data_IF_729979325630
#
_entry.id   IF_729979325630
#
_cell.length_a   1.000
_cell.length_b   1.000
_cell.length_c   1.000
_cell.angle_alpha   90.00
_cell.angle_beta   90.00
_cell.angle_gamma   90.00
#
_symmetry.space_group_name_H-M   'P 1'
#
loop_
_entity.id
_entity.type
_entity.pdbx_description
1 polymer ?
#
# COMPACT_ATOMS: atom_id res chain seq x y z
N UNK A 1 -2.11 18.77 -21.33
CA UNK A 1 -3.62 18.88 -21.57
C UNK A 1 -3.78 19.36 -23.49
N UNK A 2 -3.38 20.52 -23.89
CA UNK A 2 -3.12 20.80 -25.39
C UNK A 2 -3.05 19.37 -25.90
N UNK A 3 -1.68 19.06 -25.54
CA UNK A 3 -1.33 18.08 -26.50
C UNK A 3 -2.15 16.93 -27.23
N UNK A 4 -2.30 16.43 -26.07
CA UNK A 4 -3.30 15.08 -25.98
C UNK A 4 -4.43 15.21 -26.70
N UNK A 5 -5.04 17.00 -26.91
CA UNK A 5 -6.24 17.43 -26.96
C UNK A 5 -6.15 17.44 -28.91
N UNK A 6 -5.08 17.83 -28.91
CA UNK A 6 -4.53 17.83 -30.17
C UNK A 6 -4.39 16.35 -31.03
N UNK A 7 -3.62 15.60 -30.07
CA UNK A 7 -3.73 14.11 -30.75
C UNK A 7 -4.96 13.56 -30.74
N UNK A 8 -5.97 13.89 -30.26
CA UNK A 8 -7.16 13.20 -29.83
C UNK A 8 -8.08 14.06 -31.53
N UNK A 9 -7.81 14.70 -31.49
CA UNK A 9 -8.59 15.94 -32.83
C UNK A 9 -8.15 14.97 -34.25
N UNK A 10 -6.98 14.53 -33.90
CA UNK A 10 -6.45 13.56 -35.34
C UNK A 10 -7.58 12.39 -35.46
N UNK A 11 -8.30 12.08 -34.35
CA UNK A 11 -8.95 11.08 -34.37
C UNK A 11 -8.68 9.44 -34.72
N UNK A 12 -7.70 9.16 -33.63
CA UNK A 12 -7.19 7.75 -33.50
C UNK A 12 -8.29 6.81 -33.65
N UNK A 13 -7.50 5.31 -34.14
CA UNK A 13 -8.25 4.43 -34.42
C UNK A 13 -8.28 4.00 -32.90
N UNK A 14 -7.62 4.08 -32.15
CA UNK A 14 -7.67 3.32 -30.87
C UNK A 14 -6.86 4.63 -29.91
N UNK A 15 -7.80 3.99 -28.67
CA UNK A 15 -6.93 5.34 -27.64
C UNK A 15 -7.11 4.51 -26.53
N UNK A 16 -5.81 4.53 -25.74
CA UNK A 16 -5.83 3.95 -24.34
C UNK A 16 -5.23 5.07 -23.56
N UNK A 17 -6.36 4.84 -22.40
CA UNK A 17 -6.30 6.06 -20.95
C UNK A 17 -6.98 5.25 -19.62
N UNK A 18 -6.71 5.98 -18.97
CA UNK A 18 -6.85 5.82 -18.06
C UNK A 18 -8.29 6.67 -17.71
N UNK A 19 -9.46 6.18 -16.65
CA UNK A 19 -10.62 7.00 -16.61
C UNK A 19 -10.67 8.50 -16.08
N UNK A 20 -9.77 9.00 -15.30
CA UNK A 20 -9.80 10.15 -14.60
C UNK A 20 -9.47 11.46 -16.02
N UNK A 21 -8.13 10.30 -16.91
CA UNK A 21 -7.52 11.31 -17.87
C UNK A 21 -8.58 11.38 -18.91
N UNK A 22 -9.21 10.16 -19.14
CA UNK A 22 -10.50 10.11 -20.27
C UNK A 22 -11.60 11.43 -20.11
N UNK A 23 -12.21 10.65 -18.83
CA UNK A 23 -13.02 11.78 -18.54
C UNK A 23 -12.77 13.55 -18.54
N UNK A 24 -11.68 13.69 -18.05
CA UNK A 24 -11.09 15.29 -17.94
C UNK A 24 -11.46 15.42 -19.72
N UNK A 25 -10.67 14.88 -20.35
CA UNK A 25 -10.90 15.23 -21.91
C UNK A 25 -12.33 15.38 -22.51
N UNK A 26 -13.30 14.17 -21.74
CA UNK A 26 -14.74 14.62 -22.52
C UNK A 26 -15.34 15.52 -21.76
N UNK A 27 -14.91 15.73 -20.60
CA UNK A 27 -15.65 17.56 -19.96
C UNK A 27 -14.66 18.53 -20.28
N UNK A 28 -13.52 18.58 -20.76
CA UNK A 28 -12.93 19.77 -20.87
C UNK A 28 -12.93 20.45 -22.31
N UNK A 29 -12.90 19.18 -23.25
CA UNK A 29 -12.64 19.40 -24.59
C UNK A 29 -13.63 18.82 -25.35
N UNK A 30 -14.36 19.58 -26.12
CA UNK A 30 -15.16 19.29 -27.45
C UNK A 30 -14.66 18.89 -28.91
N UNK A 31 -13.25 18.82 -28.78
CA UNK A 31 -12.45 18.53 -30.15
C UNK A 31 -12.47 16.81 -30.37
N UNK A 32 -12.86 16.47 -29.39
CA UNK A 32 -12.72 14.74 -29.82
C UNK A 32 -14.32 14.00 -29.09
N UNK A 33 -14.65 13.10 -29.77
CA UNK A 33 -15.95 12.13 -29.50
C UNK A 33 -15.69 10.91 -29.59
N UNK A 34 -15.96 9.91 -28.57
CA UNK A 34 -16.56 8.49 -28.55
C UNK A 34 -17.51 7.82 -29.23
N UNK A 35 -18.35 8.30 -29.84
CA UNK A 35 -19.74 8.35 -30.30
C UNK A 35 -19.81 7.03 -30.96
N UNK A 36 -18.57 6.85 -31.81
CA UNK A 36 -18.66 5.83 -32.84
C UNK A 36 -17.50 4.61 -32.64
N UNK A 37 -17.27 4.63 -31.45
CA UNK A 37 -16.47 3.23 -30.94
C UNK A 37 -17.03 2.39 -31.28
N UNK A 38 -16.58 1.04 -31.93
CA UNK A 38 -17.18 -0.27 -31.41
C UNK A 38 -16.87 -0.94 -30.69
N UNK A 39 -15.81 -0.86 -30.10
CA UNK A 39 -15.24 -1.39 -28.70
C UNK A 39 -14.66 -0.90 -27.78
N UNK A 40 -15.27 -1.51 -26.41
CA UNK A 40 -14.78 -0.50 -25.22
C UNK A 40 -14.41 -1.71 -24.30
N UNK A 41 -12.77 -1.70 -24.03
CA UNK A 41 -11.62 -2.30 -22.92
C UNK A 41 -11.49 -1.75 -22.07
N UNK A 42 -12.27 -2.68 -20.76
CA UNK A 42 -11.81 -2.25 -19.46
C UNK A 42 -11.23 -3.73 -19.35
N UNK A 43 -9.81 -3.09 -19.02
CA UNK A 43 -8.20 -4.07 -17.70
C UNK A 43 -8.68 -3.99 -16.62
N UNK A 44 -7.89 -5.01 -16.04
CA UNK A 44 -7.58 -4.66 -14.35
C UNK A 44 -9.54 -4.17 -13.82
N UNK A 45 -10.58 -4.76 -14.19
CA UNK A 45 -12.11 -4.44 -14.30
C UNK A 45 -12.25 -4.57 -12.31
N UNK A 46 -11.13 -5.57 -11.61
CA UNK A 46 -11.46 -5.34 -10.19
C UNK A 46 -11.33 -4.16 -9.72
N UNK A 47 -10.25 -3.56 -10.28
CA UNK A 47 -10.30 -2.52 -9.96
C UNK A 47 -10.14 -1.41 -10.11
N UNK A 48 -11.23 -0.90 -11.33
CA UNK A 48 -11.88 0.05 -12.21
C UNK A 48 -13.04 0.27 -11.38
N UNK A 49 -13.75 -0.57 -10.49
CA UNK A 49 -14.87 -0.92 -9.75
C UNK A 49 -15.08 -0.67 -8.44
N UNK A 50 -13.62 -0.62 -8.00
CA UNK A 50 -13.42 -0.99 -6.54
C UNK A 50 -13.73 -0.28 -6.02
N UNK A 51 -14.85 -0.12 -4.67
CA UNK A 51 -15.26 0.82 -3.96
C UNK A 51 -14.33 1.13 -3.00
N UNK A 52 -13.50 3.07 -2.87
CA UNK A 52 -13.19 2.92 -1.49
C UNK A 52 -11.89 3.73 -1.70
N UNK A 53 -10.95 3.17 -2.68
CA UNK A 53 -9.76 3.71 -2.73
C UNK A 53 -8.79 4.38 -4.02
N UNK A 54 -9.84 4.53 -4.94
CA UNK A 54 -9.91 5.29 -6.19
C UNK A 54 -11.47 5.34 -6.88
N UNK A 55 -12.10 6.56 -6.10
CA UNK A 55 -13.49 6.44 -6.86
C UNK A 55 -13.44 7.10 -8.15
N UNK A 56 -13.35 5.60 -9.15
CA UNK A 56 -13.73 6.27 -10.68
C UNK A 56 -14.90 6.33 -11.40
N UNK A 57 -15.77 5.96 -10.21
CA UNK A 57 -17.64 6.04 -10.23
C UNK A 57 -17.62 7.09 -11.29
N UNK A 58 -17.92 8.04 -11.26
CA UNK A 58 -17.95 9.55 -11.65
C UNK A 58 -16.75 9.45 -12.98
N UNK A 59 -15.63 9.07 -13.08
CA UNK A 59 -15.61 9.19 -14.12
C UNK A 59 -15.68 8.48 -15.25
N UNK A 60 -16.25 6.90 -15.01
CA UNK A 60 -16.90 5.88 -15.39
C UNK A 60 -18.19 6.13 -16.55
N UNK A 61 -18.74 6.60 -15.14
CA UNK A 61 -20.23 7.13 -15.62
C UNK A 61 -20.22 8.16 -16.55
N UNK A 62 -19.14 9.08 -16.16
CA UNK A 62 -18.94 10.07 -17.91
C UNK A 62 -19.02 9.46 -18.91
N UNK A 63 -17.54 8.66 -18.55
CA UNK A 63 -17.20 7.63 -19.88
C UNK A 63 -18.49 6.74 -19.94
N UNK A 64 -19.11 5.92 -19.82
CA UNK A 64 -20.34 5.04 -20.34
C UNK A 64 -21.45 6.12 -20.89
N UNK A 65 -21.57 7.08 -20.54
CA UNK A 65 -22.57 8.02 -20.74
C UNK A 65 -22.15 8.55 -22.36
N UNK A 66 -20.88 8.90 -22.57
CA UNK A 66 -20.49 9.01 -23.60
C UNK A 66 -20.31 8.28 -24.87
N UNK A 67 -20.47 7.16 -24.59
CA UNK A 67 -19.94 5.98 -25.55
C UNK A 67 -21.16 5.38 -25.85
N UNK A 68 -21.55 4.43 -27.42
CA UNK A 68 -22.30 4.22 -27.94
C UNK A 68 -23.21 2.85 -27.08
N UNK A 69 -24.67 2.84 -27.19
CA UNK A 69 -24.92 1.61 -26.71
C UNK A 69 -25.01 0.47 -26.94
N UNK A 70 -24.58 0.17 -28.41
CA UNK A 70 -24.64 -0.53 -29.32
C UNK A 70 -22.79 -1.10 -29.70
N UNK A 71 -22.15 -1.38 -28.87
CA UNK A 71 -20.79 -1.85 -28.62
C UNK A 71 -20.37 -2.96 -28.36
N UNK A 72 -19.43 -3.29 -28.43
CA UNK A 72 -18.71 -5.12 -27.93
C UNK A 72 -18.13 -3.85 -26.65
N UNK A 73 -18.51 -4.29 -25.56
CA UNK A 73 -17.42 -4.83 -24.14
C UNK A 73 -16.80 -5.82 -23.73
N UNK A 74 -15.42 -5.38 -23.68
CA UNK A 74 -14.22 -6.19 -23.07
C UNK A 74 -14.38 -6.41 -21.94
N UNK A 75 -14.30 -7.45 -20.91
CA UNK A 75 -13.83 -6.95 -19.42
C UNK A 75 -13.22 -7.99 -19.02
N UNK A 76 -11.89 -7.46 -18.18
CA UNK A 76 -10.48 -8.51 -18.02
C UNK A 76 -10.38 -8.04 -16.78
N UNK A 77 -10.44 -8.80 -15.96
CA UNK A 77 -9.86 -8.94 -14.53
C UNK A 77 -8.93 -9.99 -13.92
N UNK A 78 -8.05 -9.87 -12.93
CA UNK A 78 -7.46 -10.76 -12.95
C UNK A 78 -8.36 -11.34 -11.43
N UNK A 79 -9.03 -10.81 -11.04
CA UNK A 79 -9.94 -11.12 -9.78
C UNK A 79 -11.13 -11.24 -9.92
N UNK A 80 -12.10 -12.05 -9.45
CA UNK A 80 -13.66 -11.92 -9.24
C UNK A 80 -13.87 -11.51 -8.21
N UNK A 81 -14.52 -10.30 -8.29
CA UNK A 81 -15.63 -9.40 -7.13
C UNK A 81 -16.43 -9.57 -7.29
N UNK A 82 -16.90 -9.34 -5.74
CA UNK A 82 -18.90 -9.41 -5.97
C UNK A 82 -19.38 -8.41 -6.64
N UNK A 83 -18.44 -7.53 -6.86
CA UNK A 83 -19.34 -6.51 -7.67
C UNK A 83 -18.91 -6.82 -9.04
N UNK A 84 -18.38 -7.68 -9.35
CA UNK A 84 -18.35 -8.09 -11.11
C UNK A 84 -19.50 -9.37 -10.99
N UNK A 85 -19.57 -10.18 -10.36
CA UNK A 85 -20.70 -10.87 -10.43
C UNK A 85 -21.73 -10.44 -10.25
N UNK A 86 -22.11 -9.49 -9.61
CA UNK A 86 -23.71 -8.83 -9.60
C UNK A 86 -23.40 -8.04 -10.89
N UNK A 87 -22.54 -7.46 -11.51
CA UNK A 87 -22.40 -6.81 -13.13
C UNK A 87 -22.76 -7.57 -13.98
N UNK A 88 -22.11 -8.94 -14.13
CA UNK A 88 -22.46 -10.46 -14.71
C UNK A 88 -24.32 -10.58 -14.57
N UNK A 89 -24.88 -10.10 -13.84
CA UNK A 89 -25.71 -10.97 -13.42
C UNK A 89 -26.96 -9.61 -13.53
N UNK A 90 -26.26 -8.59 -13.90
CA UNK A 90 -27.57 -7.83 -14.23
C UNK A 90 -27.25 -6.84 -15.52
N UNK A 91 -26.14 -7.97 -16.48
CA UNK A 91 -25.92 -7.87 -18.05
C UNK A 91 -27.11 -8.68 -18.67
N UNK A 92 -28.13 -8.01 -18.91
CA UNK A 92 -29.26 -7.85 -20.39
C UNK A 92 -28.67 -8.98 -21.43
N UNK A 93 -27.46 -8.83 -22.02
CA UNK A 93 -27.06 -9.10 -23.03
C UNK A 93 -26.31 -10.56 -22.86
N UNK A 94 -26.42 -11.20 -21.74
CA UNK A 94 -25.52 -12.65 -21.77
C UNK A 94 -24.35 -12.79 -21.87
N UNK A 95 -23.59 -11.91 -21.20
CA UNK A 95 -21.74 -12.10 -21.70
C UNK A 95 -21.34 -13.82 -21.65
N UNK A 96 -20.54 -13.52 -22.58
CA UNK A 96 -19.71 -14.75 -22.25
C UNK A 96 -18.49 -14.70 -21.54
N UNK A 97 -18.74 -15.57 -20.67
CA UNK A 97 -17.90 -15.13 -19.62
C UNK A 97 -16.49 -16.71 -19.65
N UNK A 98 -15.53 -15.96 -19.03
CA UNK A 98 -14.80 -17.60 -18.97
C UNK A 98 -14.01 -17.11 -17.72
N UNK A 99 -13.64 -17.86 -16.70
CA UNK A 99 -12.87 -17.54 -16.06
C UNK A 99 -11.76 -19.12 -15.89
N UNK A 100 -10.78 -18.71 -15.89
CA UNK A 100 -9.53 -19.46 -15.57
C UNK A 100 -9.51 -20.25 -13.95
N UNK A 101 -10.06 -21.55 -13.88
CA UNK A 101 -10.66 -22.13 -12.78
C UNK A 101 -8.77 -22.66 -12.22
N UNK A 102 -8.90 -22.31 -11.15
CA UNK A 102 -7.29 -22.31 -10.34
C UNK A 102 -7.82 -22.86 -8.79
N UNK A 103 -6.89 -23.81 -8.06
CA UNK A 103 -7.09 -23.88 -6.29
C UNK A 103 -6.90 -22.58 -5.39
N UNK A 104 -5.93 -22.33 -6.44
CA UNK A 104 -5.12 -20.99 -5.35
C UNK A 104 -5.08 -19.90 -6.77
N UNK A 105 -5.07 -18.17 -6.13
CA UNK A 105 -5.14 -17.50 -6.90
C UNK A 105 -3.12 -16.86 -7.48
N UNK A 106 -2.64 -18.14 -7.22
CA UNK A 106 -1.43 -17.12 -7.33
C UNK A 106 -0.61 -18.50 -7.94
N UNK A 107 0.30 -18.54 -9.45
CA UNK A 107 0.83 -19.53 -9.96
C UNK A 107 1.87 -20.43 -9.31
N UNK A 108 1.70 -21.67 -9.29
CA UNK A 108 2.18 -22.96 -8.46
C UNK A 108 3.81 -22.37 -8.75
N UNK A 109 4.42 -21.94 -9.56
CA UNK A 109 5.73 -21.98 -9.20
C UNK A 109 6.05 -20.84 -8.37
N UNK A 110 5.44 -20.01 -7.56
CA UNK A 110 5.34 -18.85 -6.68
C UNK A 110 5.65 -19.37 -5.84
N UNK A 111 7.08 -19.51 -5.29
CA UNK A 111 7.44 -19.29 -3.82
C UNK A 111 6.91 -18.03 -3.18
N UNK A 112 5.93 -18.28 -2.18
CA UNK A 112 6.15 -17.69 -1.39
C UNK A 112 6.36 -17.13 -0.12
N UNK A 113 6.76 -16.33 0.67
CA UNK A 113 7.43 -16.10 2.11
C UNK A 113 7.32 -14.74 2.30
N UNK A 114 6.91 -15.04 3.76
CA UNK A 114 6.81 -13.82 4.84
C UNK A 114 8.71 -13.86 5.60
N UNK A 115 8.83 -12.57 6.01
CA UNK A 115 9.95 -12.79 6.73
C UNK A 115 9.45 -11.61 7.86
N UNK A 116 9.33 -11.61 9.02
CA UNK A 116 8.80 -11.08 10.00
C UNK A 116 9.68 -10.37 10.54
N UNK A 117 9.31 -9.02 10.53
CA UNK A 117 10.77 -7.94 10.89
C UNK A 117 10.27 -7.01 11.79
N UNK A 118 10.97 -6.56 13.03
CA UNK A 118 10.81 -5.10 13.61
C UNK A 118 10.63 -4.04 12.78
N UNK A 119 9.47 -2.78 12.81
CA UNK A 119 9.88 -1.93 11.94
C UNK A 119 11.13 -1.03 11.81
N UNK A 120 11.44 -0.94 12.87
CA UNK A 120 12.56 -0.26 12.70
C UNK A 120 13.82 -0.36 12.23
N UNK A 121 13.75 -2.04 12.18
CA UNK A 121 15.22 -2.34 11.46
C UNK A 121 14.84 -3.24 9.77
N UNK A 122 13.91 -3.01 9.47
CA UNK A 122 13.18 -3.55 8.39
C UNK A 122 14.30 -2.98 7.49
N UNK A 123 14.95 -1.72 6.91
CA UNK A 123 15.30 -1.33 6.13
C UNK A 123 16.75 -2.51 5.87
N UNK A 124 17.26 -2.65 6.66
CA UNK A 124 18.61 -3.31 7.28
C UNK A 124 18.35 -5.13 6.83
N UNK A 125 17.30 -5.57 7.27
CA UNK A 125 16.81 -6.46 6.47
C UNK A 125 16.97 -6.45 5.09
N UNK A 126 15.99 -5.36 4.41
CA UNK A 126 16.14 -4.89 3.05
C UNK A 126 17.27 -5.33 2.20
N UNK A 127 18.44 -4.46 2.67
CA UNK A 127 19.74 -4.74 2.20
C UNK A 127 20.37 -5.98 2.46
N UNK A 128 20.01 -6.46 3.40
CA UNK A 128 20.52 -7.89 3.66
C UNK A 128 20.30 -9.24 2.48
N UNK A 129 18.93 -9.08 2.00
CA UNK A 129 18.18 -9.81 1.55
C UNK A 129 18.92 -9.21 0.04
N UNK A 130 18.73 -8.51 -0.31
CA UNK A 130 19.06 -7.71 -1.90
C UNK A 130 20.51 -8.23 -2.07
N UNK A 131 21.44 -8.02 -0.81
CA UNK A 131 22.99 -8.76 -1.14
C UNK A 131 23.33 -9.84 -1.17
N UNK A 132 22.17 -10.84 -0.62
CA UNK A 132 22.51 -12.42 -0.69
C UNK A 132 21.78 -12.46 -2.36
N UNK A 133 20.35 -12.09 -2.31
CA UNK A 133 20.13 -12.34 -3.66
C UNK A 133 21.01 -12.01 -5.23
N UNK A 134 22.30 -10.94 -4.25
CA UNK A 134 22.92 -10.23 -5.82
C UNK A 134 24.04 -11.48 -5.76
N UNK A 135 24.59 -11.75 -4.64
CA UNK A 135 25.90 -12.73 -4.02
C UNK A 135 25.35 -14.23 -4.95
N UNK A 136 24.35 -14.18 -4.85
CA UNK A 136 23.27 -16.03 -5.40
C UNK A 136 23.61 -15.71 -7.09
N UNK A 137 23.34 -14.75 -7.13
CA UNK A 137 21.80 -14.63 -8.76
C UNK A 137 22.53 -12.63 -9.36
N UNK A 138 23.62 -12.13 -9.27
CA UNK A 138 23.92 -11.25 -9.84
C UNK A 138 22.68 -10.64 -10.82
N UNK A 139 22.68 -11.75 -11.74
CA UNK A 139 21.69 -11.51 -12.90
C UNK A 139 20.36 -11.31 -12.79
N UNK A 140 19.66 -11.56 -11.72
CA UNK A 140 18.11 -11.41 -11.05
C UNK A 140 17.85 -9.77 -11.15
N UNK A 141 16.52 -9.80 -11.58
CA UNK A 141 15.85 -8.80 -11.32
C UNK A 141 14.88 -8.53 -10.35
N UNK A 142 14.32 -7.82 -9.82
CA UNK A 142 14.01 -7.34 -8.41
C UNK A 142 12.73 -6.33 -8.65
N UNK A 143 11.71 -6.40 -8.05
CA UNK A 143 11.19 -5.42 -7.85
C UNK A 143 11.06 -5.39 -6.42
N UNK A 144 10.55 -4.21 -6.10
CA UNK A 144 10.41 -3.81 -4.31
C UNK A 144 9.45 -2.69 -4.32
N UNK A 145 7.86 -3.47 -3.86
CA UNK A 145 6.85 -2.41 -3.31
C UNK A 145 6.63 -2.23 -2.16
N UNK A 146 6.38 -0.50 -2.08
CA UNK A 146 6.65 0.36 -1.50
C UNK A 146 4.98 1.39 -1.11
N UNK A 147 4.53 1.15 0.00
CA UNK A 147 3.81 1.96 0.03
C UNK A 147 3.48 3.57 0.05
N UNK A 148 4.58 4.17 0.02
CA UNK A 148 4.94 5.87 -0.27
C UNK A 148 5.73 6.43 -1.24
N UNK A 149 5.40 7.34 -1.74
CA UNK A 149 6.29 7.77 -2.94
C UNK A 149 7.72 8.38 -2.48
N UNK A 150 7.32 8.46 -1.13
CA UNK A 150 8.63 9.63 -0.12
C UNK A 150 9.26 8.07 0.51
N UNK A 151 8.66 6.97 0.78
CA UNK A 151 9.46 5.61 0.97
C UNK A 151 10.54 4.85 0.11
N UNK A 152 9.52 5.34 -1.30
CA UNK A 152 10.31 5.14 -2.64
C UNK A 152 11.31 5.53 -2.80
N UNK A 153 11.19 6.74 -2.94
CA UNK A 153 12.26 7.42 -3.05
C UNK A 153 13.56 7.30 -1.90
N UNK A 154 13.26 7.02 -0.65
CA UNK A 154 14.06 7.68 0.04
C UNK A 154 15.24 5.83 0.09
N UNK A 155 14.52 4.91 -0.10
CA UNK A 155 14.70 3.63 -0.09
C UNK A 155 15.77 3.58 -2.00
N UNK A 156 15.42 4.31 -2.56
CA UNK A 156 16.17 4.54 -4.04
C UNK A 156 17.61 4.98 -3.77
N UNK A 157 17.50 6.34 -3.13
CA UNK A 157 18.86 6.67 -2.67
C UNK A 157 19.87 6.23 -1.48
N UNK A 158 18.63 5.53 -0.70
CA UNK A 158 19.61 4.49 0.29
C UNK A 158 20.20 3.30 -0.40
N UNK A 159 19.37 2.79 -1.11
CA UNK A 159 20.43 1.19 -1.72
C UNK A 159 21.51 1.63 -3.07
N UNK A 160 21.34 2.99 -3.43
CA UNK A 160 22.83 3.79 -3.90
C UNK A 160 23.64 3.92 -3.61
N UNK A 161 23.41 4.12 -1.92
CA UNK A 161 24.86 4.44 -1.76
C UNK A 161 25.44 3.26 -0.71
N UNK A 162 24.83 1.62 -0.96
CA UNK A 162 25.12 0.69 -0.03
C UNK A 162 25.63 -0.07 -1.95
N UNK A 163 25.69 0.80 -2.99
CA UNK A 163 26.36 0.23 -4.47
C UNK A 163 24.97 -0.94 -4.92
N UNK A 164 24.14 -0.89 -4.79
CA UNK A 164 23.27 -1.27 -5.67
C UNK A 164 21.98 -0.24 -6.29
N UNK A 165 22.71 -0.43 -7.85
CA UNK A 165 22.12 0.35 -8.80
C UNK A 165 20.30 0.14 -8.99
N UNK A 166 19.88 0.86 -8.18
CA UNK A 166 18.34 0.88 -8.23
C UNK A 166 17.62 2.38 -9.28
N UNK A 167 16.05 1.82 -9.58
CA UNK A 167 15.43 2.71 -9.97
C UNK A 167 13.98 3.24 -9.26
N UNK A 168 13.82 4.24 -8.84
CA UNK A 168 12.17 4.49 -8.57
C UNK A 168 10.92 4.79 -9.45
N UNK A 169 9.88 4.16 -9.31
CA UNK A 169 9.07 4.82 -10.15
C UNK A 169 7.53 4.77 -9.15
N UNK A 170 7.63 6.01 -9.01
CA UNK A 170 6.05 6.18 -8.30
C UNK A 170 5.46 7.72 -8.60
N UNK A 171 4.36 8.34 -8.43
CA UNK A 171 3.05 9.04 -8.94
C UNK A 171 3.96 10.42 -9.05
N UNK A 172 4.47 10.81 -8.08
CA UNK A 172 5.16 12.55 -8.12
C UNK A 172 6.10 12.17 -9.00
N UNK A 173 6.77 11.29 -9.31
CA UNK A 173 7.47 11.24 -10.80
C UNK A 173 6.97 12.35 -12.05
N UNK A 174 7.33 12.67 -13.11
CA UNK A 174 6.95 13.24 -14.08
C UNK A 174 7.11 12.07 -15.45
N UNK A 175 6.21 12.28 -16.34
CA UNK A 175 5.52 10.98 -16.63
C UNK A 175 6.82 10.57 -17.57
N UNK A 176 7.89 11.71 -18.16
CA UNK A 176 9.13 11.31 -18.93
C UNK A 176 10.05 10.60 -18.11
N UNK A 177 10.13 10.97 -16.72
CA UNK A 177 11.20 10.64 -15.47
C UNK A 177 10.35 8.75 -15.72
N UNK A 178 9.36 8.28 -15.26
CA UNK A 178 8.76 7.49 -15.10
C UNK A 178 8.76 6.52 -16.23
N UNK A 179 8.73 6.94 -17.77
CA UNK A 179 9.44 6.26 -18.75
C UNK A 179 10.87 5.83 -19.21
N UNK A 180 11.44 7.01 -19.11
CA UNK A 180 13.37 6.54 -18.59
C UNK A 180 13.30 5.54 -17.56
N UNK A 181 13.23 5.89 -16.38
CA UNK A 181 13.06 4.73 -15.39
C UNK A 181 13.10 3.59 -15.88
N UNK A 182 11.46 2.96 -16.02
CA UNK A 182 11.36 1.73 -16.37
C UNK A 182 11.68 1.51 -17.82
N UNK A 183 12.37 1.93 -18.89
CA UNK A 183 13.26 1.88 -19.89
C UNK A 183 14.49 1.06 -19.76
N UNK A 184 14.97 2.10 -18.56
CA UNK A 184 16.56 1.55 -17.83
C UNK A 184 16.46 0.21 -17.12
N UNK A 185 15.17 -0.12 -17.00
CA UNK A 185 14.93 -1.54 -16.16
C UNK A 185 14.41 -2.43 -17.09
N UNK A 186 13.93 -2.14 -17.84
CA UNK A 186 13.70 -3.07 -19.20
C UNK A 186 14.86 -3.42 -19.91
N UNK A 187 15.98 -3.12 -20.17
CA UNK A 187 17.22 -2.88 -20.52
C UNK A 187 17.78 -3.65 -19.65
N UNK A 188 18.18 -3.91 -18.21
CA UNK A 188 18.63 -4.56 -17.57
C UNK A 188 20.02 -3.57 -16.93
N UNK A 189 19.85 -2.29 -17.36
CA UNK A 189 21.04 -1.03 -16.97
C UNK A 189 20.88 -1.50 -15.73
N UNK A 190 19.34 -1.45 -15.13
CA UNK A 190 19.27 -1.40 -13.46
C UNK A 190 18.70 -3.09 -13.14
N UNK A 191 18.52 -3.48 -12.28
CA UNK A 191 18.40 -4.99 -12.18
C UNK A 191 17.35 -4.61 -11.04
N UNK A 192 17.15 -3.10 -10.48
CA UNK A 192 16.06 -3.33 -9.09
C UNK A 192 15.42 -2.12 -8.91
N UNK A 193 14.34 -2.48 -9.59
CA UNK A 193 13.14 -1.78 -9.69
C UNK A 193 12.09 -1.30 -8.20
N UNK A 194 12.18 0.27 -7.82
CA UNK A 194 11.15 0.05 -6.32
C UNK A 194 10.20 1.15 -6.73
N UNK A 195 9.03 0.21 -7.05
CA UNK A 195 7.47 0.72 -7.23
C UNK A 195 6.52 1.06 -5.79
N UNK A 196 5.23 2.43 -6.43
CA UNK A 196 4.45 2.27 -5.60
C UNK A 196 3.41 1.46 -6.30
N UNK A 197 2.58 0.82 -5.60
CA UNK A 197 0.91 0.27 -6.33
C UNK A 197 0.54 0.88 -7.16
N UNK A 198 0.17 2.36 -7.35
CA UNK A 198 -0.51 3.10 -8.00
C UNK A 198 0.87 3.70 -9.18
N UNK A 199 1.98 3.56 -9.21
CA UNK A 199 2.81 4.21 -10.40
C UNK A 199 3.22 2.64 -11.20
N UNK A 200 2.89 1.42 -10.55
CA UNK A 200 3.29 0.30 -11.92
C UNK A 200 1.89 -0.14 -11.92
N UNK A 201 1.11 0.56 -11.80
CA UNK A 201 -0.11 -0.04 -12.90
C UNK A 201 -0.25 0.28 -14.00
N UNK A 202 -0.91 -0.03 -15.24
CA UNK A 202 -0.88 0.39 -16.61
C UNK A 202 0.35 0.62 -17.60
N UNK A 203 1.44 0.01 -16.42
CA UNK A 203 3.00 0.17 -17.11
C UNK A 203 2.95 -1.20 -17.37
N UNK A 204 3.52 -1.63 -18.47
CA UNK A 204 4.03 -2.77 -18.98
C UNK A 204 5.71 -2.90 -18.51
N UNK A 205 5.28 -3.75 -16.75
CA UNK A 205 6.87 -4.26 -16.17
C UNK A 205 7.30 -5.74 -16.21
N UNK A 206 8.50 -5.56 -17.10
CA UNK A 206 8.63 -7.25 -17.29
C UNK A 206 8.78 -8.30 -16.44
N UNK A 207 8.75 -9.77 -17.10
CA UNK A 207 8.37 -10.59 -15.36
C UNK A 207 10.00 -10.12 -14.48
N UNK A 208 10.23 -10.38 -13.48
CA UNK A 208 11.29 -10.54 -12.64
C UNK A 208 11.17 -11.93 -12.25
N UNK A 209 12.65 -12.51 -11.82
CA UNK A 209 12.69 -13.35 -10.78
C UNK A 209 12.27 -12.87 -9.26
N UNK A 210 12.20 -11.68 -8.73
CA UNK A 210 12.25 -11.70 -7.56
C UNK A 210 11.13 -10.43 -7.18
N UNK A 211 10.22 -10.43 -6.33
CA UNK A 211 9.13 -9.55 -5.70
C UNK A 211 9.93 -9.64 -4.35
N UNK A 212 9.73 -8.21 -3.88
CA UNK A 212 10.01 -8.04 -2.47
C UNK A 212 8.93 -7.13 -2.04
N UNK A 213 8.08 -7.25 -1.14
CA UNK A 213 7.27 -6.28 -0.70
C UNK A 213 7.75 -5.86 0.78
N UNK A 214 8.43 -4.84 0.38
CA UNK A 214 8.84 -4.26 1.80
C UNK A 214 7.89 -3.49 2.93
N UNK A 215 6.68 -3.26 2.28
CA UNK A 215 5.56 -3.57 3.11
C UNK A 215 4.20 -4.45 2.53
N UNK A 216 3.82 -5.10 3.73
CA UNK A 216 2.65 -5.87 3.23
C UNK A 216 1.56 -5.20 3.12
N UNK A 217 0.84 -5.43 1.75
CA UNK A 217 -0.11 -5.02 1.04
C UNK A 217 -1.79 -5.20 1.98
N UNK A 218 -1.67 -3.74 1.87
CA UNK A 218 -3.53 -3.32 2.44
C UNK A 218 -4.40 -3.95 2.37
N UNK A 219 -4.33 -4.74 1.20
CA UNK A 219 -5.44 -5.43 0.51
C UNK A 219 -4.84 -7.27 -0.07
N UNK A 220 -5.70 -8.01 0.22
CA UNK A 220 -5.19 -9.40 -0.79
C UNK A 220 -5.46 -8.87 -1.74
N UNK A 221 -5.75 -8.32 -2.69
CA UNK A 221 -5.76 -8.25 -4.18
C UNK A 221 -4.31 -7.93 -4.63
N UNK A 222 -4.19 -6.87 -3.59
CA UNK A 222 -3.15 -5.89 -3.99
C UNK A 222 -1.43 -6.64 -4.02
N UNK A 223 -1.60 -7.54 -3.02
CA UNK A 223 -0.71 -8.63 -3.11
C UNK A 223 -0.62 -9.65 -4.40
N UNK A 224 -1.87 -9.96 -4.35
CA UNK A 224 -1.59 -11.27 -6.12
C UNK A 224 -1.30 -10.52 -6.90
N UNK A 225 -1.82 -8.99 -7.67
CA UNK A 225 -0.57 -8.23 -8.29
C UNK A 225 0.46 -7.89 -8.47
N UNK A 226 0.34 -7.68 -7.32
CA UNK A 226 2.78 -7.62 -7.07
C UNK A 226 3.55 -8.74 -7.13
N UNK A 227 3.04 -9.89 -6.58
CA UNK A 227 3.03 -10.90 -6.84
C UNK A 227 3.36 -11.59 -8.24
N UNK A 228 2.23 -11.34 -9.21
CA UNK A 228 1.95 -11.79 -10.30
C UNK A 228 3.24 -10.59 -11.14
N UNK A 229 4.09 -10.24 -10.65
CA UNK A 229 5.20 -9.58 -11.33
C UNK A 229 6.18 -10.85 -11.98
N UNK A 230 6.06 -11.91 -11.06
CA UNK A 230 7.09 -12.69 -11.09
C UNK A 230 6.49 -14.00 -11.70
N UNK A 231 7.68 -15.22 -11.88
CA UNK A 231 6.76 -16.38 -12.35
C UNK A 231 5.53 -16.89 -13.13
N UNK A 232 5.98 -15.76 -14.01
CA UNK A 232 5.24 -15.94 -15.41
C UNK A 232 5.61 -16.94 -16.34
N UNK A 233 4.78 -17.24 -17.37
CA UNK A 233 5.09 -18.59 -18.37
C UNK A 233 5.60 -19.53 -17.84
N UNK A 234 5.34 -19.85 -16.41
CA UNK A 234 5.77 -21.45 -16.50
C UNK A 234 7.20 -21.34 -16.14
N UNK A 235 7.74 -20.19 -15.72
CA UNK A 235 9.37 -19.83 -15.10
C UNK A 235 8.99 -19.71 -13.61
N UNK A 236 9.71 -20.23 -12.94
CA UNK A 236 9.86 -20.01 -11.29
C UNK A 236 10.45 -18.83 -11.22
N UNK A 237 9.60 -18.42 -9.47
CA UNK A 237 9.80 -16.52 -9.06
C UNK A 237 9.91 -17.00 -7.68
N UNK A 238 10.13 -15.86 -6.49
CA UNK A 238 10.45 -15.66 -5.59
C UNK A 238 9.57 -14.61 -5.36
N UNK A 239 8.58 -14.71 -4.07
CA UNK A 239 7.93 -13.56 -3.94
C UNK A 239 8.11 -13.03 -1.85
N UNK A 240 8.96 -12.21 -1.43
CA UNK A 240 9.47 -12.20 -0.07
C UNK A 240 8.44 -11.00 0.58
N UNK A 241 7.90 -11.48 1.64
CA UNK A 241 7.40 -9.82 2.55
C UNK A 241 7.33 -9.70 3.67
N UNK A 242 8.52 -7.88 4.04
CA UNK A 242 8.32 -7.79 4.96
C UNK A 242 6.84 -7.99 6.04
N UNK A 243 7.61 -8.49 7.09
CA UNK A 243 5.89 -8.43 7.59
C UNK A 243 6.16 -7.93 9.05
N UNK A 244 5.88 -7.12 9.91
CA UNK A 244 5.90 -6.82 11.32
C UNK A 244 5.12 -7.13 12.03
N UNK A 245 5.23 -6.74 13.36
CA UNK A 245 4.30 -7.35 14.53
C UNK A 245 2.46 -6.25 14.04
N UNK A 246 2.69 -5.19 13.04
CA UNK A 246 1.38 -4.80 12.96
C UNK A 246 0.46 -5.53 12.01
N UNK A 247 1.28 -5.95 11.16
CA UNK A 247 0.73 -6.31 9.97
C UNK A 247 0.60 -7.95 9.74
N UNK A 248 0.21 -8.54 10.87
CA UNK A 248 0.46 -9.98 11.06
C UNK A 248 -1.20 -10.24 10.61
N UNK A 249 -2.88 -9.50 10.77
CA UNK A 249 -3.88 -9.47 10.31
C UNK A 249 -3.82 -9.37 8.57
N UNK A 250 -2.90 -8.53 8.17
CA UNK A 250 -2.67 -8.52 6.63
C UNK A 250 -2.43 -9.63 5.73
N UNK A 251 -1.34 -10.50 6.79
CA UNK A 251 -0.84 -11.92 6.15
C UNK A 251 -1.88 -12.90 6.14
N UNK A 252 -3.04 -12.84 7.67
CA UNK A 252 -3.93 -13.80 7.88
C UNK A 252 -5.01 -13.19 6.51
N UNK A 253 -5.21 -12.08 6.19
CA UNK A 253 -6.28 -11.36 5.48
C UNK A 253 -5.67 -12.13 3.31
N UNK A 254 -4.50 -11.94 3.60
CA UNK A 254 -3.64 -12.41 2.18
C UNK A 254 -3.77 -14.07 1.95
N UNK A 255 -3.54 -14.76 3.25
CA UNK A 255 -3.20 -16.05 3.16
C UNK A 255 -5.03 -16.89 2.53
N UNK A 256 -5.94 -16.29 3.45
CA UNK A 256 -7.79 -16.46 3.71
C UNK A 256 -7.57 -16.79 1.93
N UNK A 257 -7.35 -14.89 1.56
CA UNK A 257 -7.82 -14.79 -0.44
C UNK A 257 -6.88 -16.00 -1.07
N UNK A 258 -5.67 -16.00 -0.93
CA UNK A 258 -4.95 -16.89 -2.21
C UNK A 258 -4.73 -18.38 -1.28
N UNK A 259 -5.46 -18.69 -0.36
CA UNK A 259 -6.13 -20.34 -0.08
C UNK A 259 -4.54 -21.05 0.45
N UNK A 260 -3.70 -20.56 0.37
CA UNK A 260 -2.51 -20.87 0.92
C UNK A 260 -1.47 -20.09 2.16
N UNK A 261 -1.11 -21.06 2.94
CA UNK A 261 0.33 -20.33 4.30
C UNK A 261 1.04 -19.78 3.78
N UNK A 262 1.78 -18.77 3.71
CA UNK A 262 3.30 -18.10 3.23
C UNK A 262 4.16 -18.88 4.48
N UNK A 263 5.32 -19.14 3.65
CA UNK A 263 6.42 -19.72 4.47
C UNK A 263 7.37 -19.09 5.17
N UNK A 264 7.67 -19.10 6.48
CA UNK A 264 8.88 -18.67 7.10
C UNK A 264 9.62 -18.16 6.05
N UNK A 265 10.95 -17.14 5.47
CA UNK A 265 11.97 -16.77 5.35
C UNK A 265 12.60 -17.16 6.65
N UNK A 266 13.63 -17.18 6.34
CA UNK A 266 14.47 -17.64 7.42
C UNK A 266 16.05 -16.57 7.34
N UNK A 267 16.89 -15.64 8.14
CA UNK A 267 17.65 -14.67 7.83
C UNK A 267 18.52 -14.61 9.19
N UNK A 268 19.89 -14.74 9.38
CA UNK A 268 20.92 -14.72 10.14
C UNK A 268 21.09 -13.25 10.51
N UNK A 269 19.98 -13.25 12.21
CA UNK A 269 19.65 -11.83 12.87
C UNK A 269 21.50 -11.50 13.20
N UNK A 270 22.53 -11.81 12.78
CA UNK A 270 23.64 -11.68 13.53
C UNK A 270 24.29 -10.46 12.31
N UNK A 271 24.10 -11.07 10.69
CA UNK A 271 24.71 -10.07 9.76
C UNK A 271 23.49 -9.05 9.45
N UNK A 272 22.62 -9.29 10.07
CA UNK A 272 21.39 -7.49 9.76
C UNK A 272 22.51 -6.92 10.92
N UNK A 273 22.20 -7.31 11.94
CA UNK A 273 23.14 -6.33 12.97
C UNK A 273 23.91 -5.70 12.87
N UNK A 274 24.70 -6.04 11.88
CA UNK A 274 26.48 -5.84 11.27
C UNK A 274 26.09 -4.86 10.55
N UNK A 275 25.14 -4.26 10.05
CA UNK A 275 24.88 -3.62 8.45
C UNK A 275 23.82 -2.32 9.39
N UNK A 276 23.42 -2.40 10.59
CA UNK A 276 21.73 -1.93 10.98
C UNK A 276 22.13 -0.55 11.27
N UNK A 277 23.38 -0.59 12.00
CA UNK A 277 23.27 1.37 12.09
C UNK A 277 23.87 2.05 11.41
N UNK A 278 24.85 1.20 10.43
CA UNK A 278 25.05 2.11 8.73
C UNK A 278 23.79 2.49 7.86
N UNK A 279 22.94 1.40 7.89
CA UNK A 279 21.74 1.43 7.33
C UNK A 279 20.46 2.48 7.53
N UNK A 280 20.46 2.72 9.18
CA UNK A 280 20.05 3.69 9.77
C UNK A 280 20.47 5.14 9.09
N UNK A 281 21.56 5.10 9.71
CA UNK A 281 22.31 6.68 9.32
C UNK A 281 22.28 6.82 8.04
N UNK A 282 22.36 5.81 7.16
CA UNK A 282 22.64 6.22 5.30
C UNK A 282 20.87 6.93 5.37
N UNK A 283 20.42 5.99 5.64
CA UNK A 283 18.14 6.20 5.51
C UNK A 283 18.08 7.04 5.50
N UNK A 284 18.45 7.94 7.30
CA UNK A 284 18.14 9.35 7.66
C UNK A 284 18.87 10.21 7.20
N UNK A 285 20.13 10.01 6.45
CA UNK A 285 20.92 11.09 5.60
C UNK A 285 19.83 11.40 4.28
N UNK A 286 19.54 10.33 3.86
CA UNK A 286 18.48 9.99 2.53
C UNK A 286 17.42 10.90 2.68
N UNK A 287 16.30 10.93 3.87
CA UNK A 287 15.48 11.27 4.01
C UNK A 287 15.90 12.58 4.57
N UNK A 288 16.12 13.41 5.22
CA UNK A 288 16.97 14.72 5.46
C UNK A 288 16.64 15.64 4.20
N UNK A 289 18.49 14.41 2.86
CA UNK A 289 18.20 15.45 1.52
C UNK A 289 16.85 15.33 1.34
N UNK A 290 16.01 14.20 1.00
CA UNK A 290 14.73 14.18 0.07
C UNK A 290 14.02 15.96 0.14
N UNK A 291 13.70 15.99 2.13
CA UNK A 291 13.03 16.86 2.82
C UNK A 291 13.45 18.61 2.32
N UNK A 292 14.68 18.69 2.37
CA UNK A 292 15.74 19.62 1.79
C UNK A 292 15.52 19.92 0.41
N UNK A 293 14.80 18.75 -0.60
CA UNK A 293 14.86 19.25 -1.95
C UNK A 293 13.21 19.56 -2.10
N UNK A 294 12.16 19.59 -1.24
CA UNK A 294 10.90 20.03 -0.88
C UNK A 294 10.20 19.10 -2.13
N UNK A 295 10.27 17.90 -1.91
CA UNK A 295 9.50 16.83 -2.25
C UNK A 295 8.22 16.56 -2.66
N UNK A 296 7.62 17.13 -1.16
CA UNK A 296 6.26 17.31 -0.90
C UNK A 296 5.73 18.58 -1.99
N UNK A 297 6.37 19.45 -2.22
CA UNK A 297 5.47 20.66 -3.01
C UNK A 297 5.20 20.47 -3.92
N UNK A 298 5.03 19.88 -4.65
CA UNK A 298 4.39 19.10 -6.02
C UNK A 298 2.75 18.91 -5.48
N UNK A 299 2.96 18.23 -4.21
CA UNK A 299 1.59 17.28 -3.78
C UNK A 299 0.66 18.90 -2.75
N UNK A 300 1.44 19.41 -2.04
CA UNK A 300 0.97 20.44 -1.83
C UNK A 300 0.19 21.75 -2.68
N UNK A 301 0.86 22.35 -3.73
CA UNK A 301 0.11 22.52 -4.55
C UNK A 301 -0.83 22.12 -5.30
N UNK A 302 -0.84 20.48 -5.82
CA UNK A 302 -2.15 19.97 -6.11
C UNK A 302 -3.52 19.84 -5.46
N UNK A 303 -3.32 19.96 -4.01
CA UNK A 303 -3.77 20.16 -2.87
C UNK A 303 -4.43 21.23 -2.44
N UNK A 304 -3.99 22.10 -3.19
CA UNK A 304 -4.12 24.10 -2.63
C UNK A 304 -5.29 24.03 -3.86
N UNK A 305 -4.52 23.35 -5.04
CA UNK A 305 -5.56 23.67 -6.27
C UNK A 305 -6.93 23.08 -6.06
N UNK A 306 -6.83 21.40 -5.69
CA UNK A 306 -8.16 20.88 -5.65
C UNK A 306 -9.15 21.81 -4.14
N UNK A 307 -8.68 22.27 -3.50
CA UNK A 307 -9.21 23.05 -2.37
C UNK A 307 -9.88 24.09 -2.94
N UNK A 308 -9.14 24.94 -3.79
CA UNK A 308 -9.87 26.12 -4.70
C UNK A 308 -10.71 25.68 -5.10
N UNK A 309 -10.96 24.62 -6.07
CA UNK A 309 -11.79 23.84 -7.13
C UNK A 309 -13.44 23.79 -5.96
N UNK A 310 -12.98 23.03 -5.09
CA UNK A 310 -13.85 22.71 -3.63
C UNK A 310 -14.72 23.86 -3.51
N UNK A 311 -14.11 25.29 -3.40
CA UNK A 311 -14.71 26.29 -3.11
C UNK A 311 -14.06 26.89 -1.64
N UNK A 312 -13.21 25.71 -1.76
CA UNK A 312 -12.37 26.40 0.22
C UNK A 312 -11.26 26.81 -0.10
N UNK A 313 -11.28 27.70 0.82
CA UNK A 313 -10.03 28.61 1.16
C UNK A 313 -8.67 27.74 1.44
N UNK A 314 -7.62 27.25 0.91
CA UNK A 314 -6.85 26.70 1.27
C UNK A 314 -5.80 27.17 2.89
N UNK A 315 -5.69 28.23 2.85
CA UNK A 315 -4.81 29.23 3.71
C UNK A 315 -6.13 29.13 5.02
N UNK A 316 -7.50 28.92 5.03
CA UNK A 316 -8.43 28.98 6.39
C UNK A 316 -8.67 27.57 7.10
N UNK A 317 -8.35 26.40 5.95
CA UNK A 317 -8.62 25.28 5.96
C UNK A 317 -7.40 24.72 6.38
N UNK A 318 -6.20 25.47 6.14
CA UNK A 318 -4.94 24.70 7.03
C UNK A 318 -4.72 25.87 8.10
N UNK A 319 -5.61 26.40 8.42
CA UNK A 319 -5.59 27.01 9.96
C UNK A 319 -6.31 26.00 10.58
N UNK A 320 -7.31 25.70 10.31
CA UNK A 320 -8.35 24.63 10.68
C UNK A 320 -7.68 23.55 11.34
N UNK A 321 -6.66 22.82 10.34
CA UNK A 321 -6.05 21.58 10.44
C UNK A 321 -5.04 21.86 11.31
N UNK A 322 -4.21 23.08 11.56
CA UNK A 322 -3.49 23.43 12.48
C UNK A 322 -4.02 23.36 13.80
N UNK A 323 -4.98 23.99 13.83
CA UNK A 323 -5.84 24.12 15.49
C UNK A 323 -6.21 22.65 15.76
N UNK A 324 -6.81 22.06 15.06
CA UNK A 324 -7.42 20.55 15.45
C UNK A 324 -5.87 19.93 15.68
N UNK A 325 -4.83 20.00 14.88
CA UNK A 325 -3.72 19.07 15.59
C UNK A 325 -3.04 19.48 16.72
N UNK A 326 -3.16 20.81 17.15
CA UNK A 326 -3.06 21.72 18.80
C UNK A 326 -3.92 20.83 19.01
N UNK A 327 -4.83 20.61 19.17
CA UNK A 327 -6.28 20.16 19.90
C UNK A 327 -5.61 18.62 19.99
N UNK A 328 -5.17 18.01 19.28
CA UNK A 328 -5.27 16.75 19.16
C UNK A 328 -3.86 16.23 19.98
N UNK A 329 -2.74 17.23 19.70
CA UNK A 329 -1.54 16.81 20.77
C UNK A 329 -1.52 17.15 22.30
N UNK A 330 -2.76 18.09 22.42
CA UNK A 330 -2.85 18.89 23.82
C UNK A 330 -3.87 17.65 24.75
N UNK A 331 -4.81 17.06 23.96
CA UNK A 331 -5.74 15.72 24.44
C UNK A 331 -4.75 14.36 24.40
N UNK A 332 -3.90 14.57 23.73
CA UNK A 332 -2.81 13.31 23.74
C UNK A 332 -1.88 13.07 24.96
N UNK A 333 -1.32 14.64 25.38
CA UNK A 333 -0.42 14.91 26.79
C UNK A 333 -1.41 15.01 27.88
N UNK A 334 -2.83 15.37 28.22
CA UNK A 334 -3.59 15.20 29.16
C UNK A 334 -4.09 13.58 29.23
N UNK A 335 -4.01 12.69 28.11
CA UNK A 335 -4.27 11.71 28.42
C UNK A 335 -2.69 11.07 28.63
N UNK A 336 -1.76 11.32 28.42
CA UNK A 336 -0.51 10.56 28.54
C UNK A 336 -0.19 10.97 30.43
N UNK A 337 -0.41 12.34 30.51
CA UNK A 337 -0.40 12.88 31.73
C UNK A 337 -1.06 12.20 33.24
N UNK A 338 -2.82 11.86 32.74
CA UNK A 338 -3.83 11.18 33.50
C UNK A 338 -3.50 9.65 33.39
N UNK A 339 -2.50 9.01 32.70
CA UNK A 339 -2.51 7.59 32.91
C UNK A 339 -1.11 7.19 33.72
N UNK A 340 -0.42 8.25 33.90
CA UNK A 340 1.21 8.79 34.43
C UNK A 340 0.53 8.73 36.15
N UNK A 341 -0.36 9.66 36.18
CA UNK A 341 -1.05 9.75 37.37
C UNK A 341 -1.93 8.62 38.15
N UNK A 342 -2.52 7.80 37.53
CA UNK A 342 -2.89 6.73 38.03
C UNK A 342 -2.17 5.77 38.15
N UNK A 343 -1.25 5.38 37.17
CA UNK A 343 0.11 4.47 37.66
C UNK A 343 0.53 4.43 39.00
N UNK A 344 1.21 6.03 39.05
CA UNK A 344 1.74 6.68 40.62
C UNK A 344 0.93 6.40 41.37
N UNK A 345 -0.65 6.26 41.47
CA UNK A 345 -1.13 6.15 42.71
C UNK A 345 -1.34 4.50 42.61
N UNK A 346 -1.88 3.86 41.64
CA UNK A 346 -1.60 2.31 41.87
C UNK A 346 -0.52 1.89 42.80
N UNK A 347 0.59 2.55 42.78
CA UNK A 347 2.25 2.17 43.19
C UNK A 347 2.17 2.59 44.54
N UNK A 348 1.73 3.62 44.75
CA UNK A 348 1.27 4.11 45.99
C UNK A 348 0.23 3.67 47.02
N UNK A 349 -0.79 2.68 46.54
CA UNK A 349 -1.68 2.15 47.47
C UNK A 349 -0.86 1.07 47.90
N UNK A 350 0.05 0.31 47.47
CA UNK A 350 0.67 -0.79 47.70
C UNK A 350 1.52 -1.29 49.32
N UNK A 351 2.22 0.37 49.88
CA UNK A 351 2.56 0.62 50.66
C UNK A 351 1.97 1.17 52.08
N UNK A 352 0.80 1.05 52.74
CA UNK A 352 -0.04 0.82 54.26
C UNK A 352 -0.71 -0.29 53.97
N UNK A 353 0.29 -1.46 54.45
CA UNK A 353 -0.49 -2.51 55.38
C UNK A 353 0.93 -2.71 56.35
N UNK A 354 1.02 -1.99 57.33
CA UNK A 354 1.64 -2.74 58.94
C UNK A 354 1.12 -1.24 59.92
N UNK A 355 0.09 -1.61 60.55
CA UNK A 355 -0.04 -1.13 62.52
C UNK A 355 -1.07 -1.84 62.54
N UNK A 356 -1.18 -3.21 63.51
CA UNK A 356 -2.41 -3.48 64.17
C UNK A 356 -1.85 -3.29 65.48
N UNK A 357 -2.59 -2.45 66.25
CA UNK A 357 -2.71 -2.14 67.78
C UNK A 357 -2.78 -3.55 68.60
N UNK A 358 -1.52 -3.53 69.46
CA UNK A 358 -2.06 -4.89 70.41
C UNK A 358 -3.07 -4.22 71.60
N UNK A 359 -4.12 -5.21 71.55
CA UNK A 359 -5.40 -5.54 72.68
C UNK A 359 -4.61 -6.72 74.04
N UNK A 360 -4.68 -5.73 75.06
CA UNK A 360 -4.61 -6.50 76.27
C UNK A 360 -5.84 -7.39 76.82
N UNK A 361 -5.58 -8.16 77.85
CA UNK A 361 -6.98 -9.19 78.10
C UNK A 361 -7.89 -9.09 79.54
N UNK A 362 -8.47 -10.37 79.66
CA UNK A 362 -9.29 -10.38 80.79
C UNK A 362 -10.42 -9.57 80.23
N UNK A 363 -11.66 -10.12 81.16
CA UNK A 363 -12.32 -11.56 80.97
C UNK A 363 -13.61 -11.72 81.42
N UNK A 364 -14.46 -12.59 81.33
CA UNK A 364 -15.62 -13.05 82.14
C UNK A 364 -16.80 -11.99 81.18
N UNK A 365 -17.99 -12.82 81.27
CA UNK A 365 -18.82 -13.62 81.61
C UNK A 365 -20.10 -14.15 80.61
N UNK A 366 -20.59 -15.04 79.87
CA UNK A 366 -21.55 -16.28 80.50
C UNK A 366 -22.81 -15.62 79.39
N UNK A 367 -23.85 -16.79 79.11
CA UNK A 367 -24.08 -17.13 77.93
C UNK A 367 -25.88 -17.03 77.72
N UNK A 368 -26.11 -18.06 76.39
CA UNK A 368 -27.13 -18.55 76.06
C UNK A 368 -27.79 -17.68 74.94
N UNK A 369 -27.82 -18.57 74.04
CA UNK A 369 -28.83 -19.49 72.87
C UNK A 369 -29.67 -18.48 72.52
N UNK A 370 -30.08 -18.98 71.33
CA UNK A 370 -30.97 -20.27 70.67
C UNK A 370 -31.36 -20.21 69.16
N UNK A 371 -31.14 -21.19 68.60
CA UNK A 371 -32.22 -21.33 67.30
C UNK A 371 -32.26 -20.67 65.71
N UNK A 372 -32.11 -21.19 65.38
CA UNK A 372 -32.02 -21.01 63.78
C UNK A 372 -33.65 -21.44 63.41
N UNK A 373 -34.24 -22.71 62.48
CA UNK A 373 -33.15 -22.47 60.70
C UNK A 373 -34.75 -21.77 59.82
N UNK A 374 -33.82 -21.68 58.89
CA UNK A 374 -34.37 -22.48 57.63
C UNK A 374 -33.53 -21.43 56.24
#
# INVERSE_FOLDING_TARGET
>A
MVAQALELSRKPHVVIATPGRLADHLRSSNTFSIKKIRFLVMDEADRLLEQGCTDFTVDLEAILAAVPARRQTLLFSATLTDTLKELQGLATNQPFFWEAQAPVCTVEQLDQRYLLVPEKVKDAYLVHLIQNFHDEHEDWSIIIFTNTCKTCQVLCMMLRKFNFPTVALHSMMKQKERFAALAKFKSSIYRILIATDVASRGLDIPTVQVVINHNTPGLPKIYIHRVGRTARAGRQGQAITLVTQYDIHLVHAIEDQIKKKLEEFLVEEAEVLQILTQVNVVRRKCEIKLEAANFDEKKEINKRKQLILEGKDPDLEAKRKAELAKIKQKNRRFKEQVKHTLQQQKAGGAGRRGHLPRARPEAHSAPASTQGPA
#
